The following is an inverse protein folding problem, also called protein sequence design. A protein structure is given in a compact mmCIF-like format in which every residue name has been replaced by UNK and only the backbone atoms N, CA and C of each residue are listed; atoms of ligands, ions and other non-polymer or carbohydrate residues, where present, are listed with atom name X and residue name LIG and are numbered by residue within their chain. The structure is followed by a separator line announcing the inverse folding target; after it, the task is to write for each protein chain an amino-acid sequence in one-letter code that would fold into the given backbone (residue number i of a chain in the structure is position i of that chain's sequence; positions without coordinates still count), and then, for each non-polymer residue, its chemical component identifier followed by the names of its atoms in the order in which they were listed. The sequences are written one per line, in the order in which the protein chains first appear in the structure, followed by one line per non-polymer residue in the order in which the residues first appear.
data_IF_163890074730
#
_entry.id   IF_163890074730
#
_cell.length_a   1.000
_cell.length_b   1.000
_cell.length_c   1.000
_cell.angle_alpha   90.00
_cell.angle_beta   90.00
_cell.angle_gamma   90.00
#
_symmetry.space_group_name_H-M   'P 1'
#
loop_
_entity.id
_entity.type
_entity.pdbx_description
1 polymer ?
#
# COMPACT_ATOMS: atom_id res chain seq x y z
N UNK A 1 22.61 11.75 -8.36
CA UNK A 1 21.70 11.07 -9.11
C UNK A 1 20.07 10.66 -8.28
N UNK A 2 19.27 10.66 -9.53
CA UNK A 2 17.80 10.57 -8.88
C UNK A 2 16.96 9.79 -10.00
N UNK A 3 15.68 9.48 -9.44
CA UNK A 3 14.83 8.45 -10.61
C UNK A 3 13.85 9.20 -10.58
N UNK A 4 13.17 10.27 -10.69
CA UNK A 4 12.38 11.16 -10.17
C UNK A 4 12.47 12.59 -10.23
N UNK A 5 13.47 13.23 -10.24
CA UNK A 5 13.51 14.55 -10.25
C UNK A 5 13.46 14.88 -11.91
N UNK A 6 13.27 16.29 -11.66
CA UNK A 6 12.92 16.99 -13.12
C UNK A 6 14.03 17.73 -13.04
N UNK A 7 15.19 16.75 -14.21
CA UNK A 7 16.26 17.09 -14.26
C UNK A 7 16.62 18.86 -14.99
N UNK A 8 15.71 18.99 -16.00
CA UNK A 8 15.99 20.48 -15.92
C UNK A 8 16.25 21.53 -15.29
N UNK A 9 15.01 21.33 -14.15
CA UNK A 9 15.17 22.65 -13.36
C UNK A 9 16.43 22.15 -12.48
N UNK A 10 17.06 21.45 -12.52
CA UNK A 10 18.22 21.17 -11.50
C UNK A 10 19.61 21.49 -12.53
N UNK A 11 19.60 21.40 -13.76
CA UNK A 11 20.45 21.66 -14.82
C UNK A 11 20.27 23.36 -14.88
N UNK A 12 19.57 23.72 -14.67
CA UNK A 12 19.30 25.57 -14.95
C UNK A 12 19.86 25.70 -13.61
N UNK A 13 19.83 25.40 -12.31
CA UNK A 13 20.72 25.74 -11.05
C UNK A 13 21.95 25.50 -11.12
N UNK A 14 22.18 24.56 -11.49
CA UNK A 14 24.01 24.40 -11.64
C UNK A 14 24.44 24.85 -12.99
N UNK A 15 23.71 26.32 -13.13
CA UNK A 15 24.59 26.82 -14.32
C UNK A 15 24.79 25.70 -15.53
N UNK A 16 23.61 25.50 -15.93
CA UNK A 16 23.48 24.50 -17.31
C UNK A 16 24.01 23.08 -17.30
N UNK A 17 24.73 22.11 -16.20
CA UNK A 17 25.30 21.61 -15.99
C UNK A 17 24.25 20.26 -16.86
N UNK A 18 25.51 19.29 -17.47
CA UNK A 18 24.99 18.64 -18.34
C UNK A 18 24.41 17.38 -17.67
N UNK A 19 23.23 17.10 -18.81
CA UNK A 19 22.55 15.83 -17.70
C UNK A 19 22.41 14.62 -18.88
N UNK A 20 22.40 13.71 -17.33
CA UNK A 20 22.79 12.25 -18.96
C UNK A 20 21.59 11.15 -18.32
N UNK A 21 20.81 11.01 -18.93
CA UNK A 21 19.48 10.37 -18.77
C UNK A 21 19.78 8.48 -19.42
N UNK A 22 20.09 7.78 -18.30
CA UNK A 22 19.97 6.32 -17.88
C UNK A 22 18.67 5.92 -18.46
N UNK A 23 18.25 5.28 -19.15
CA UNK A 23 17.24 4.50 -19.17
C UNK A 23 17.19 3.45 -18.25
N UNK A 24 15.85 2.95 -17.33
CA UNK A 24 16.11 2.42 -16.12
C UNK A 24 15.34 1.56 -17.42
N UNK A 25 15.81 -0.41 -16.87
CA UNK A 25 14.75 -1.53 -17.63
C UNK A 25 13.59 -1.69 -16.05
N UNK A 26 12.56 -1.03 -16.20
CA UNK A 26 11.33 -1.36 -15.72
C UNK A 26 10.42 -2.26 -16.02
N UNK A 27 9.85 -3.18 -15.95
CA UNK A 27 8.69 -4.09 -16.16
C UNK A 27 7.44 -3.44 -15.92
N UNK A 28 6.84 -3.64 -16.86
CA UNK A 28 5.38 -3.18 -16.52
C UNK A 28 4.65 -3.51 -15.74
N UNK A 29 4.15 -2.50 -14.64
CA UNK A 29 3.51 -2.87 -13.10
C UNK A 29 1.98 -2.40 -13.60
N UNK A 30 1.21 -3.50 -13.37
CA UNK A 30 0.02 -2.53 -13.33
C UNK A 30 -1.05 -2.56 -12.20
N UNK A 31 -1.76 -1.27 -12.30
CA UNK A 31 -2.15 -0.53 -11.00
C UNK A 31 -3.79 -0.93 -11.30
N UNK A 32 -3.96 -1.15 -9.62
CA UNK A 32 -5.15 -1.41 -9.08
C UNK A 32 -5.09 -0.02 -7.95
N UNK A 33 -6.62 -0.13 -7.78
CA UNK A 33 -6.80 1.05 -6.71
C UNK A 33 -7.56 0.60 -5.35
N UNK A 34 -8.15 1.50 -4.47
CA UNK A 34 -9.11 0.79 -3.11
C UNK A 34 -10.16 0.06 -3.75
N UNK A 35 -11.06 0.43 -4.41
CA UNK A 35 -12.62 -0.36 -5.24
C UNK A 35 -11.63 -1.44 -5.75
N UNK A 36 -10.58 -1.65 -6.36
CA UNK A 36 -10.30 -2.84 -6.55
C UNK A 36 -9.72 -4.28 -5.84
N UNK A 37 -9.15 -3.52 -4.73
CA UNK A 37 -9.12 -4.35 -3.40
C UNK A 37 -10.21 -5.08 -2.64
N UNK A 38 -11.30 -4.07 -2.49
CA UNK A 38 -12.60 -4.14 -1.92
C UNK A 38 -13.39 -5.29 -2.62
N UNK A 39 -13.35 -5.00 -3.80
CA UNK A 39 -14.42 -5.46 -5.14
C UNK A 39 -13.58 -7.67 -4.71
N UNK A 40 -12.17 -7.50 -5.04
CA UNK A 40 -11.57 -8.57 -5.16
C UNK A 40 -11.17 -9.33 -3.89
N UNK A 41 -11.50 -8.71 -2.40
CA UNK A 41 -11.54 -9.26 -1.13
C UNK A 41 -12.94 -9.45 -1.40
N UNK A 42 -14.09 -8.90 -1.56
CA UNK A 42 -15.43 -9.11 -0.80
C UNK A 42 -15.19 -8.21 0.40
N UNK A 43 -14.07 -7.24 0.75
CA UNK A 43 -14.36 -6.73 2.05
C UNK A 43 -15.21 -5.90 2.58
N UNK A 44 -16.02 -5.74 3.94
CA UNK A 44 -17.15 -5.22 4.04
C UNK A 44 -16.77 -4.28 6.09
N UNK A 45 -16.60 -3.10 6.21
CA UNK A 45 -16.68 -3.00 7.15
C UNK A 45 -17.88 -3.14 8.27
N UNK A 46 -18.63 -3.70 7.70
CA UNK A 46 -19.98 -4.05 8.73
C UNK A 46 -19.54 -5.45 9.39
N UNK A 47 -18.27 -6.27 9.42
CA UNK A 47 -18.58 -7.62 9.80
C UNK A 47 -17.58 -7.55 11.63
N UNK A 48 -17.43 -6.54 12.29
CA UNK A 48 -17.48 -6.48 13.64
C UNK A 48 -19.29 -6.32 14.21
N UNK A 49 -20.13 -6.25 13.74
CA UNK A 49 -20.93 -6.35 14.27
C UNK A 49 -22.58 -6.78 13.86
N UNK A 50 -22.36 -7.74 12.63
CA UNK A 50 -23.11 -7.96 11.89
C UNK A 50 -23.01 -9.96 12.07
N UNK A 51 -23.44 -10.28 13.14
CA UNK A 51 -23.56 -12.02 13.11
C UNK A 51 -25.44 -12.07 13.48
N UNK A 52 -26.10 -10.79 13.81
CA UNK A 52 -27.69 -10.65 14.53
C UNK A 52 -28.80 -10.34 13.58
N UNK A 53 -28.44 -9.40 12.55
CA UNK A 53 -29.53 -9.08 11.49
C UNK A 53 -29.28 -9.43 10.15
N UNK A 54 -29.71 -10.86 10.16
CA UNK A 54 -30.28 -10.92 8.87
C UNK A 54 -31.75 -11.04 8.71
N UNK A 55 -32.29 -10.11 7.85
CA UNK A 55 -33.79 -10.09 7.67
C UNK A 55 -34.51 -9.31 8.03
N UNK A 56 -34.81 -8.16 7.18
CA UNK A 56 -35.93 -7.53 7.54
C UNK A 56 -36.27 -6.19 6.53
N UNK A 57 -36.31 -5.97 5.38
CA UNK A 57 -37.32 -5.31 4.53
C UNK A 57 -36.32 -4.31 3.82
N UNK A 58 -36.63 -4.29 2.57
CA UNK A 58 -35.85 -2.78 1.47
C UNK A 58 -36.64 -1.71 1.81
N UNK A 59 -35.94 -0.57 1.77
CA UNK A 59 -36.31 0.90 1.41
C UNK A 59 -36.24 1.64 2.51
N UNK A 60 -34.90 1.57 2.86
CA UNK A 60 -34.25 2.89 3.59
C UNK A 60 -33.50 4.22 2.75
N UNK A 61 -34.12 5.23 2.71
CA UNK A 61 -33.57 6.19 1.77
C UNK A 61 -32.46 6.64 3.20
N UNK A 62 -31.32 6.68 2.83
CA UNK A 62 -29.87 7.27 2.72
C UNK A 62 -30.27 8.74 4.03
N UNK A 63 -30.27 9.26 5.14
CA UNK A 63 -30.23 10.85 5.47
C UNK A 63 -28.71 11.34 4.84
N UNK A 64 -29.47 12.50 4.37
CA UNK A 64 -28.27 13.17 3.80
C UNK A 64 -27.52 13.70 4.69
N UNK A 65 -25.89 14.01 5.47
CA UNK A 65 -25.22 13.49 5.93
C UNK A 65 -24.23 15.27 4.84
N UNK A 66 -24.67 16.46 5.41
CA UNK A 66 -23.80 17.66 4.50
C UNK A 66 -22.09 17.49 4.90
N UNK A 67 -21.54 17.40 3.60
CA UNK A 67 -20.32 17.32 3.53
C UNK A 67 -19.62 17.68 2.11
N UNK A 68 -19.28 18.63 1.56
CA UNK A 68 -18.40 18.75 0.08
C UNK A 68 -19.04 18.54 -1.08
N UNK A 69 -19.74 19.19 -1.95
CA UNK A 69 -19.65 18.64 -3.38
C UNK A 69 -19.41 18.08 -4.34
N UNK A 70 -17.50 18.92 -3.95
CA UNK A 70 -16.79 18.78 -5.25
C UNK A 70 -16.20 17.19 -5.44
N UNK A 71 -15.90 16.83 -4.39
CA UNK A 71 -14.98 15.75 -4.73
C UNK A 71 -16.04 14.53 -4.67
N UNK A 72 -17.38 14.18 -4.81
CA UNK A 72 -18.41 12.92 -4.95
C UNK A 72 -18.61 13.11 -5.69
N UNK A 73 -18.48 13.97 -6.89
CA UNK A 73 -18.75 14.15 -8.00
C UNK A 73 -17.67 13.14 -9.15
N UNK A 74 -16.60 12.83 -8.95
CA UNK A 74 -16.08 12.65 -9.54
C UNK A 74 -15.93 11.03 -9.21
N UNK A 75 -15.93 10.76 -7.41
CA UNK A 75 -15.76 9.04 -7.04
C UNK A 75 -16.94 8.67 -7.49
N UNK A 76 -18.21 9.01 -7.39
CA UNK A 76 -19.57 8.40 -8.09
C UNK A 76 -19.41 8.10 -9.27
N UNK A 77 -18.66 8.47 -10.02
CA UNK A 77 -18.78 8.20 -11.89
C UNK A 77 -17.44 6.95 -11.59
N UNK A 78 -15.95 7.27 -11.17
CA UNK A 78 -14.83 5.91 -11.09
C UNK A 78 -15.71 4.77 -10.55
N UNK A 79 -16.53 4.97 -9.58
CA UNK A 79 -16.81 3.97 -8.91
C UNK A 79 -18.09 2.75 -9.76
N UNK A 80 -18.58 3.42 -10.50
CA UNK A 80 -19.55 2.90 -11.63
C UNK A 80 -19.39 1.42 -12.66
N UNK A 81 -17.98 1.04 -12.15
CA UNK A 81 -17.56 -0.53 -12.96
C UNK A 81 -17.98 -1.50 -12.06
N UNK A 82 -18.16 -1.08 -10.31
CA UNK A 82 -18.42 -2.46 -9.28
C UNK A 82 -19.04 -2.51 -8.74
N UNK A 83 -19.53 -3.29 -7.77
CA UNK A 83 -20.86 -3.99 -7.47
C UNK A 83 -20.90 -2.83 -6.06
N UNK A 84 -22.30 -3.20 -6.08
CA UNK A 84 -23.32 -2.39 -4.81
C UNK A 84 -22.47 -2.02 -3.69
N UNK A 85 -22.50 -3.63 -3.16
CA UNK A 85 -21.06 -3.72 -2.02
C UNK A 85 -19.83 -2.93 -1.63
N UNK A 86 -18.94 -2.75 -2.95
CA UNK A 86 -18.10 -2.16 -2.79
C UNK A 86 -18.33 -0.81 -2.59
N UNK A 87 -19.38 -0.21 -3.22
CA UNK A 87 -19.40 1.15 -3.29
C UNK A 87 -20.28 1.48 -2.08
N UNK A 88 -20.39 0.87 -1.21
CA UNK A 88 -21.42 1.43 -0.22
C UNK A 88 -20.08 1.08 0.57
N UNK A 89 -18.97 0.10 0.46
CA UNK A 89 -18.13 -0.13 1.94
C UNK A 89 -17.26 0.91 1.59
N UNK A 90 -16.81 1.36 0.22
CA UNK A 90 -15.88 2.57 0.25
C UNK A 90 -16.33 4.09 0.91
N UNK A 91 -17.93 4.18 0.64
CA UNK A 91 -18.44 5.02 0.74
C UNK A 91 -18.20 5.45 2.35
N UNK A 92 -18.11 4.47 3.49
CA UNK A 92 -17.91 4.23 4.79
C UNK A 92 -16.35 4.38 4.96
N UNK A 93 -15.43 4.12 4.13
CA UNK A 93 -14.11 4.12 4.21
C UNK A 93 -13.76 5.16 5.21
N UNK A 94 -13.13 5.67 6.25
CA UNK A 94 -12.32 6.65 7.34
C UNK A 94 -10.82 6.56 6.11
N UNK A 95 -9.84 7.41 5.41
CA UNK A 95 -9.17 7.83 4.72
C UNK A 95 -7.83 8.38 6.11
N UNK A 96 -8.29 8.27 6.71
CA UNK A 96 -7.58 8.24 8.32
C UNK A 96 -6.78 7.52 8.92
N UNK A 97 -7.55 5.77 8.67
CA UNK A 97 -7.32 5.22 9.43
C UNK A 97 -6.62 4.18 8.41
N UNK A 98 -5.86 2.76 8.89
CA UNK A 98 -5.74 2.02 7.79
C UNK A 98 -6.13 0.92 8.04
N UNK A 99 -7.08 0.03 7.37
CA UNK A 99 -8.13 -0.95 7.46
C UNK A 99 -7.06 -2.45 7.06
N UNK A 100 -6.35 -2.87 8.55
CA UNK A 100 -5.37 -4.21 8.47
C UNK A 100 -6.16 -5.26 7.85
N UNK A 101 -7.49 -5.29 8.27
CA UNK A 101 -7.98 -6.38 8.06
C UNK A 101 -8.46 -6.44 6.36
N UNK A 102 -8.71 -5.59 5.88
CA UNK A 102 -8.08 -5.32 4.21
C UNK A 102 -7.26 -5.90 3.51
N UNK A 103 -5.99 -5.53 4.43
CA UNK A 103 -4.67 -5.63 3.63
C UNK A 103 -4.26 -6.81 4.13
N UNK A 104 -4.42 -7.61 5.37
CA UNK A 104 -4.25 -8.97 5.53
C UNK A 104 -5.21 -10.16 4.60
N UNK A 105 -7.02 -9.63 4.30
CA UNK A 105 -7.55 -10.49 3.59
C UNK A 105 -7.19 -10.13 1.55
N UNK A 106 -6.63 -9.04 1.32
CA UNK A 106 -5.86 -8.63 0.20
C UNK A 106 -5.02 -10.01 -0.08
N UNK A 107 -4.15 -9.60 0.92
CA UNK A 107 -2.47 -10.63 0.87
C UNK A 107 -3.03 -12.29 1.06
N UNK A 108 -4.48 -12.65 1.75
CA UNK A 108 -4.65 -14.01 2.07
C UNK A 108 -5.72 -14.02 0.18
N UNK A 109 -5.90 -13.69 -0.24
CA UNK A 109 -6.73 -13.53 -1.51
C UNK A 109 -5.74 -13.62 -2.80
N UNK A 110 -4.87 -12.76 -2.89
CA UNK A 110 -3.57 -12.73 -3.68
C UNK A 110 -2.81 -14.38 -3.54
N UNK A 111 -2.61 -14.63 -2.38
CA UNK A 111 -2.16 -15.98 -2.42
C UNK A 111 -2.97 -17.20 -2.47
N UNK A 112 -4.48 -16.91 -2.46
CA UNK A 112 -5.12 -18.43 -2.71
C UNK A 112 -5.73 -18.08 -4.78
N UNK A 113 -5.39 -17.20 -4.58
CA UNK A 113 -6.21 -17.02 -6.51
C UNK A 113 -5.22 -17.14 -7.28
N UNK A 114 -5.72 -18.30 -8.38
CA UNK A 114 -4.26 -18.93 -9.39
C UNK A 114 -4.18 -17.74 -10.03
N UNK A 115 -4.99 -16.79 -10.59
CA UNK A 115 -4.91 -15.93 -11.71
C UNK A 115 -3.70 -14.95 -10.57
N UNK A 116 -3.24 -14.79 -9.58
CA UNK A 116 -2.08 -14.18 -8.61
C UNK A 116 -1.27 -14.96 -8.37
N UNK A 117 -0.86 -16.33 -8.59
CA UNK A 117 0.62 -17.01 -8.39
C UNK A 117 1.80 -16.66 -8.66
N UNK A 118 1.37 -15.64 -9.86
CA UNK A 118 2.78 -15.06 -10.05
C UNK A 118 3.34 -14.06 -9.36
N UNK A 119 2.46 -13.01 -8.63
CA UNK A 119 2.16 -12.29 -7.56
C UNK A 119 2.73 -12.32 -6.39
N UNK A 120 2.20 -13.48 -5.82
CA UNK A 120 2.37 -14.35 -4.76
C UNK A 120 3.51 -14.50 -3.91
N UNK A 121 4.58 -14.41 -4.50
CA UNK A 121 5.78 -15.25 -4.10
C UNK A 121 6.42 -14.14 -2.97
N UNK A 122 6.22 -12.56 -3.14
CA UNK A 122 7.37 -11.72 -1.97
C UNK A 122 6.55 -10.82 -2.57
N UNK A 123 5.45 -10.48 -1.53
CA UNK A 123 4.78 -9.16 -0.78
C UNK A 123 5.59 -8.23 -0.24
N UNK A 124 5.48 -6.55 -0.64
CA UNK A 124 6.05 -5.84 0.07
C UNK A 124 4.87 -4.70 0.32
N UNK A 125 4.77 -4.48 1.88
CA UNK A 125 3.53 -4.23 2.20
C UNK A 125 4.54 -2.57 3.20
N UNK A 126 3.57 -1.16 2.46
CA UNK A 126 4.18 0.25 3.14
C UNK A 126 3.51 0.26 3.76
N UNK A 127 4.02 0.77 5.10
CA UNK A 127 3.37 1.32 6.35
C UNK A 127 4.10 2.47 7.16
N UNK A 128 3.23 3.40 7.69
CA UNK A 128 3.65 4.39 8.21
C UNK A 128 5.00 4.37 8.87
N UNK A 129 4.82 3.43 10.18
CA UNK A 129 5.67 3.34 11.04
C UNK A 129 5.68 2.03 11.57
N UNK A 130 6.50 1.93 12.52
CA UNK A 130 6.63 0.37 13.79
C UNK A 130 5.91 -0.16 14.22
N UNK A 131 4.39 0.77 14.88
CA UNK A 131 3.23 0.32 15.45
C UNK A 131 2.66 -0.34 14.56
N UNK A 132 2.39 0.38 13.42
CA UNK A 132 1.36 -0.42 12.02
C UNK A 132 2.20 -1.80 11.56
N UNK A 133 3.37 -1.72 11.78
CA UNK A 133 3.90 -2.61 11.44
C UNK A 133 4.01 -3.99 12.08
N UNK A 134 4.07 -3.46 13.58
CA UNK A 134 3.73 -4.70 14.44
C UNK A 134 2.36 -4.61 14.58
N UNK A 135 1.22 -3.95 14.71
CA UNK A 135 -0.24 -4.79 14.53
C UNK A 135 -0.19 -5.46 13.30
N UNK A 136 0.06 -5.28 11.97
CA UNK A 136 -0.12 -6.37 11.09
C UNK A 136 0.83 -7.14 10.97
N UNK A 137 1.81 -7.24 11.42
CA UNK A 137 2.92 -8.60 11.49
C UNK A 137 2.12 -9.41 12.53
N UNK A 138 1.46 -8.85 14.05
CA UNK A 138 0.38 -9.93 14.58
C UNK A 138 -0.76 -10.39 13.94
N UNK A 139 -1.03 -9.73 13.13
CA UNK A 139 -2.68 -10.32 12.61
C UNK A 139 -2.13 -11.10 11.93
N UNK A 140 -0.97 -10.93 10.84
CA UNK A 140 -0.57 -11.80 9.54
C UNK A 140 0.22 -13.52 10.62
N UNK A 141 0.19 -12.94 11.79
CA UNK A 141 0.87 -14.65 11.82
C UNK A 141 -0.35 -15.08 13.17
N UNK A 142 -1.44 -14.29 13.24
CA UNK A 142 -2.39 -15.15 13.97
C UNK A 142 -3.42 -15.78 13.14
N UNK A 143 -3.35 -15.60 11.64
CA UNK A 143 -4.37 -15.96 10.42
C UNK A 143 -3.84 -16.95 10.17
N UNK A 144 -5.17 -18.11 10.19
CA UNK A 144 -4.50 -19.32 9.47
C UNK A 144 -3.92 -19.37 8.51
N UNK A 145 -4.18 -18.93 7.13
CA UNK A 145 -3.75 -18.62 5.95
C UNK A 145 -1.94 -18.56 6.17
N UNK A 146 -1.33 -17.93 6.94
CA UNK A 146 -0.18 -17.79 6.97
C UNK A 146 0.88 -18.43 7.84
N UNK A 147 0.07 -19.57 8.75
CA UNK A 147 0.49 -20.22 9.42
C UNK A 147 1.98 -21.07 8.88
N UNK A 148 1.52 -21.54 7.88
CA UNK A 148 2.59 -22.61 7.10
C UNK A 148 3.31 -21.89 6.16
N UNK A 149 4.54 -22.19 5.27
CA UNK A 149 4.89 -21.75 4.11
C UNK A 149 4.65 -20.03 3.77
N UNK A 150 5.32 -19.28 4.72
CA UNK A 150 5.39 -18.18 4.85
C UNK A 150 6.54 -17.80 5.64
N UNK A 151 7.56 -16.70 5.56
CA UNK A 151 8.16 -15.57 6.05
C UNK A 151 8.11 -14.39 5.44
N UNK A 152 7.76 -13.43 6.96
CA UNK A 152 7.15 -11.87 7.22
C UNK A 152 8.10 -11.97 8.13
N UNK A 153 8.72 -10.86 7.37
CA UNK A 153 9.81 -9.86 8.32
C UNK A 153 9.44 -8.52 8.07
N UNK A 154 9.71 -7.81 8.74
CA UNK A 154 9.62 -6.36 10.08
C UNK A 154 10.81 -5.48 9.39
N UNK A 155 10.39 -4.30 8.38
CA UNK A 155 11.89 -3.64 7.82
C UNK A 155 12.03 -2.16 8.44
N UNK A 156 12.49 -2.14 9.69
CA UNK A 156 12.16 -0.47 9.69
C UNK A 156 13.53 -0.23 10.29
N UNK A 157 13.97 0.97 10.28
CA UNK A 157 15.43 1.85 10.73
C UNK A 157 15.97 1.48 12.21
N UNK A 158 14.84 1.00 13.27
CA UNK A 158 15.03 0.90 14.84
C UNK A 158 15.55 -0.57 14.83
N UNK A 159 15.32 -1.91 13.94
CA UNK A 159 15.77 -3.18 13.74
C UNK A 159 16.64 -3.61 13.73
N UNK A 160 17.85 -4.19 14.50
CA UNK A 160 18.92 -4.83 14.41
C UNK A 160 19.34 -5.01 12.78
N UNK A 161 20.81 -4.48 12.24
CA UNK A 161 21.01 -5.35 10.95
C UNK A 161 20.79 -6.69 10.65
N UNK A 162 21.05 -7.35 11.37
CA UNK A 162 21.19 -8.71 11.13
C UNK A 162 20.14 -9.60 10.74
N UNK A 163 18.40 -8.67 11.78
CA UNK A 163 17.42 -9.24 11.56
C UNK A 163 17.00 -8.79 10.62
N UNK A 164 17.26 -7.53 9.29
CA UNK A 164 16.80 -6.56 8.24
C UNK A 164 17.57 -7.46 7.36
N UNK A 165 18.74 -8.32 7.56
CA UNK A 165 19.21 -9.32 6.31
C UNK A 165 18.45 -10.48 5.83
N UNK A 166 17.57 -11.32 6.41
CA UNK A 166 16.73 -12.14 6.18
C UNK A 166 15.50 -11.32 5.38
N UNK A 167 15.11 -10.23 5.08
CA UNK A 167 14.73 -10.03 4.15
C UNK A 167 15.02 -9.78 2.54
N UNK A 168 16.48 -9.53 2.89
CA UNK A 168 16.59 -9.51 1.73
C UNK A 168 16.70 -10.57 0.46
N UNK A 169 17.22 -11.76 1.46
CA UNK A 169 17.30 -13.44 1.30
C UNK A 169 15.95 -13.83 0.60
N UNK A 170 16.20 -14.40 -0.48
CA UNK A 170 15.09 -15.38 -1.51
C UNK A 170 14.29 -16.39 -0.81
N UNK A 171 12.97 -16.68 -0.31
CA UNK A 171 13.14 -18.10 -0.05
C UNK A 171 13.23 -19.13 -0.77
N UNK A 172 13.09 -20.38 -0.27
CA UNK A 172 13.35 -21.40 -0.60
C UNK A 172 11.97 -21.89 -1.71
N UNK A 173 11.83 -22.44 -2.80
CA UNK A 173 10.94 -23.46 -3.14
C UNK A 173 9.98 -23.64 -2.42
N UNK A 174 8.87 -22.93 -2.49
CA UNK A 174 7.37 -23.26 -1.92
C UNK A 174 7.20 -22.07 -0.50
N UNK A 175 8.01 -21.45 -0.69
CA UNK A 175 7.49 -20.59 0.56
C UNK A 175 7.43 -19.44 0.13
N UNK A 176 6.42 -18.56 0.40
CA UNK A 176 6.14 -17.30 0.31
C UNK A 176 6.90 -16.02 1.70
N UNK A 177 6.86 -14.80 0.82
CA UNK A 177 7.67 -14.02 1.50
C UNK A 177 6.71 -13.03 1.87
N UNK A 178 6.50 -11.90 3.10
CA UNK A 178 5.91 -10.75 3.30
C UNK A 178 6.85 -9.97 3.69
N UNK A 179 7.08 -8.57 3.75
CA UNK A 179 8.24 -7.71 3.92
C UNK A 179 7.00 -6.40 4.38
N UNK A 180 7.00 -6.17 5.61
CA UNK A 180 6.30 -5.22 6.32
C UNK A 180 7.49 -3.71 6.33
N UNK A 181 7.64 -2.82 6.01
CA UNK A 181 8.11 -1.79 5.42
C UNK A 181 7.67 -0.14 5.83
N UNK A 182 9.28 0.49 6.18
CA UNK A 182 8.47 2.05 5.83
C UNK A 182 9.12 2.22 4.98
N UNK A 183 8.96 3.61 4.62
CA UNK A 183 10.06 4.22 3.11
C UNK A 183 11.21 4.10 3.33
N UNK A 184 12.03 3.28 3.96
CA UNK A 184 13.48 2.87 4.08
C UNK A 184 13.42 1.91 3.14
N UNK A 185 12.05 1.26 2.46
CA UNK A 185 12.12 0.53 0.79
C UNK A 185 11.81 1.17 -0.14
N UNK A 186 11.59 2.53 -0.11
CA UNK A 186 10.85 3.48 -1.14
C UNK A 186 12.28 3.86 -1.63
N UNK A 187 13.73 4.30 -0.82
CA UNK A 187 14.99 4.59 -1.91
C UNK A 187 16.15 4.06 -0.83
N UNK A 188 16.78 3.53 -2.10
CA UNK A 188 17.97 2.96 -1.43
C UNK A 188 18.09 1.40 -1.03
N UNK A 189 17.35 1.04 -0.96
CA UNK A 189 17.24 -0.54 -0.73
C UNK A 189 16.41 -1.32 -1.61
N UNK A 190 16.65 -2.15 -2.46
CA UNK A 190 16.21 -3.52 -3.14
C UNK A 190 16.01 -4.48 -2.99
N UNK A 191 14.60 -5.07 -2.36
CA UNK A 191 14.35 -6.57 -2.61
C UNK A 191 14.11 -7.36 -3.42
N UNK A 192 15.27 -7.72 -4.02
CA UNK A 192 15.11 -8.17 -5.47
C UNK A 192 13.73 -9.41 -6.32
N UNK A 193 13.14 -9.80 -4.93
CA UNK A 193 12.56 -11.09 -5.46
C UNK A 193 11.02 -10.67 -5.47
N UNK A 194 10.60 -9.38 -4.64
CA UNK A 194 9.39 -8.59 -5.28
C UNK A 194 8.30 -8.68 -6.06
N UNK A 195 7.22 -9.63 -6.24
CA UNK A 195 6.30 -9.58 -7.46
C UNK A 195 4.82 -8.91 -6.81
N UNK A 196 4.46 -8.81 -5.59
CA UNK A 196 3.54 -7.52 -5.31
C UNK A 196 3.92 -6.54 -4.48
N UNK A 197 3.08 -5.34 -4.53
CA UNK A 197 3.55 -4.45 -3.19
C UNK A 197 2.45 -4.14 -2.85
N UNK A 198 1.55 -3.79 -1.50
CA UNK A 198 0.64 -3.30 -1.04
C UNK A 198 1.27 -1.90 -0.54
N UNK A 199 0.19 -0.42 -1.00
CA UNK A 199 1.21 0.66 -0.44
C UNK A 199 0.03 1.10 0.33
N UNK A 200 -0.28 1.33 1.70
CA UNK A 200 -1.33 1.82 2.12
C UNK A 200 -1.53 3.41 1.89
N UNK A 201 -0.63 4.17 1.48
CA UNK A 201 -0.70 5.87 1.13
C UNK A 201 -0.31 6.72 1.90
N UNK A 202 0.12 6.24 3.15
CA UNK A 202 0.47 6.87 4.01
C UNK A 202 2.16 6.59 4.82
N UNK A 203 2.73 8.07 4.83
CA UNK A 203 4.29 7.80 6.12
C UNK A 203 4.17 8.48 6.88
N UNK A 204 5.14 8.59 7.61
CA UNK A 204 5.97 9.95 8.83
C UNK A 204 6.49 10.40 8.22
N UNK A 205 6.70 11.88 8.25
CA UNK A 205 7.64 13.17 8.04
C UNK A 205 7.46 13.97 9.03
N UNK A 206 9.19 14.50 8.96
CA UNK A 206 9.00 15.76 10.25
C UNK A 206 8.50 17.02 9.69
N UNK A 207 8.14 17.87 10.15
CA UNK A 207 7.93 19.06 9.96
C UNK A 207 8.32 19.61 10.88
N UNK A 208 8.66 20.64 10.43
CA UNK A 208 8.61 21.95 11.36
C UNK A 208 7.81 22.80 11.51
N UNK A 209 7.34 23.86 12.62
CA UNK A 209 6.43 24.70 12.66
C UNK A 209 6.86 25.55 13.00
N UNK A 210 7.09 26.78 12.12
CA UNK A 210 8.14 28.22 12.25
C UNK A 210 7.23 28.83 13.30
N UNK A 211 6.01 29.26 13.25
CA UNK A 211 4.95 29.73 13.75
C UNK A 211 4.76 29.70 15.48
N UNK A 212 4.67 28.02 15.73
CA UNK A 212 3.78 28.15 16.95
C UNK A 212 5.16 27.33 18.31
N UNK A 213 6.32 27.09 17.99
CA UNK A 213 7.36 26.53 18.54
C UNK A 213 8.56 25.78 17.74
N UNK A 214 10.09 26.24 17.71
CA UNK A 214 10.77 25.77 16.42
C UNK A 214 10.79 24.13 17.18
N UNK A 215 9.85 23.59 16.70
CA UNK A 215 9.68 22.22 17.42
C UNK A 215 9.44 21.59 16.30
N UNK A 216 10.44 20.37 15.97
CA UNK A 216 9.91 19.46 14.61
C UNK A 216 8.92 18.60 15.49
N UNK A 217 7.59 18.26 14.63
CA UNK A 217 6.82 17.13 14.89
C UNK A 217 6.42 15.85 13.99
N UNK A 218 7.01 14.68 14.14
CA UNK A 218 6.86 13.45 13.38
C UNK A 218 5.16 13.56 13.10
N UNK A 219 5.04 13.90 12.11
CA UNK A 219 3.15 13.70 11.32
C UNK A 219 3.35 13.17 10.14
N UNK A 220 1.80 11.94 10.69
CA UNK A 220 1.18 11.19 9.74
C UNK A 220 0.77 11.80 8.63
N UNK A 221 1.16 11.54 7.19
CA UNK A 221 0.64 12.15 5.98
C UNK A 221 0.43 11.59 5.04
N UNK A 222 -0.64 11.49 3.44
CA UNK A 222 -0.62 10.84 2.66
C UNK A 222 0.48 11.19 2.05
N UNK A 223 1.23 10.06 0.94
CA UNK A 223 1.95 10.39 0.35
C UNK A 223 2.17 11.11 -1.00
N UNK A 224 3.17 11.73 -1.90
CA UNK A 224 2.74 12.06 -3.10
C UNK A 224 2.69 11.64 -4.10
N UNK A 225 2.40 11.75 -5.26
CA UNK A 225 2.13 11.06 -6.66
C UNK A 225 3.93 10.62 -6.89
N UNK A 226 4.89 11.51 -6.43
CA UNK A 226 6.26 10.57 -6.71
C UNK A 226 6.80 9.77 -5.84
N UNK A 227 6.04 9.86 -4.39
CA UNK A 227 6.28 8.67 -3.65
C UNK A 227 6.07 6.97 -4.05
N UNK A 228 4.42 7.16 -4.54
CA UNK A 228 3.60 6.12 -5.09
C UNK A 228 4.27 5.80 -6.40
N UNK A 229 4.79 6.44 -7.49
CA UNK A 229 5.37 5.67 -8.58
C UNK A 229 7.09 5.62 -7.83
N UNK A 230 7.71 5.76 -6.79
CA UNK A 230 8.97 4.76 -6.18
C UNK A 230 8.66 3.81 -5.60
N UNK A 231 7.41 3.92 -4.92
CA UNK A 231 6.80 2.18 -4.21
C UNK A 231 6.88 1.53 -5.21
N UNK A 232 5.69 1.90 -6.52
CA UNK A 232 5.38 1.36 -7.86
C UNK A 232 6.66 0.75 -7.93
N UNK A 233 7.75 1.28 -8.27
CA UNK A 233 8.72 0.71 -8.47
C UNK A 233 9.50 -0.35 -8.42
N UNK A 234 9.07 -0.79 -7.20
CA UNK A 234 9.68 -1.83 -6.09
C UNK A 234 9.40 -3.30 -7.23
N UNK A 235 7.71 -3.22 -7.58
CA UNK A 235 7.62 -4.14 -7.44
C UNK A 235 8.02 -4.80 -9.30
N UNK A 236 8.23 -3.50 -9.95
CA UNK A 236 8.49 -3.74 -11.35
C UNK A 236 10.01 -4.43 -12.45
N UNK A 237 11.12 -4.47 -10.81
CA UNK A 237 12.19 -5.00 -11.17
C UNK A 237 12.52 -6.47 -11.80
N UNK A 238 11.86 -7.21 -10.86
CA UNK A 238 12.19 -8.92 -11.69
C UNK A 238 11.75 -9.43 -12.08
N UNK A 239 10.36 -8.98 -12.39
CA UNK A 239 9.14 -10.18 -13.54
C UNK A 239 8.60 -9.45 -14.20
N UNK A 240 8.24 -10.02 -15.76
CA UNK A 240 7.19 -9.56 -16.48
C UNK A 240 5.39 -9.78 -15.72
N UNK A 241 5.18 -8.26 -15.42
CA UNK A 241 3.69 -7.94 -14.81
C UNK A 241 4.01 -8.05 -13.60
N UNK A 242 3.52 -6.58 -12.73
CA UNK A 242 3.19 -7.10 -11.46
C UNK A 242 1.86 -6.74 -10.92
N UNK A 243 1.27 -6.45 -9.98
CA UNK A 243 -0.13 -6.14 -9.69
C UNK A 243 0.05 -5.42 -7.84
N UNK A 244 -1.09 -4.24 -8.29
CA UNK A 244 -0.42 -3.27 -6.90
C UNK A 244 -2.01 -2.64 -7.22
N UNK A 245 -2.78 -2.88 -5.79
CA UNK A 245 -3.44 -2.03 -5.06
C UNK A 245 -3.25 -0.49 -4.64
N UNK A 246 -3.32 0.42 -4.66
CA UNK A 246 -3.20 1.62 -4.21
C UNK A 246 -4.12 2.31 -4.06
N UNK A 247 -4.29 2.84 -2.83
CA UNK A 247 -5.52 3.49 -1.97
C UNK A 247 -5.48 4.95 -2.38
N UNK A 248 -5.66 5.32 -3.68
CA UNK A 248 -4.69 6.89 -4.01
C UNK A 248 -6.31 7.23 -5.09
#
# INVERSE_FOLDING_TARGET
MSATVDADRFSKYLDGAPVLNVPGRTFPVQVKYLEDAVELTGFSLDNGLQEKYTDLDDDVELPDVVSNEATKSESTKALRGYSNKTRNTIAQFDEYRIEFDLVTQLIAKIAADDRFVMYSKAILVFLPGIAEIRTLNDMLCGHPAFSSDWYIYPLHSTIASEDQEAAFLVPPPGIRKIVLATNIAETGITIPDVTCVIDTGKHREMRFDERKAALSRLLETFISKANAKQRRGRAGKSTRRTLLPSFH
#
